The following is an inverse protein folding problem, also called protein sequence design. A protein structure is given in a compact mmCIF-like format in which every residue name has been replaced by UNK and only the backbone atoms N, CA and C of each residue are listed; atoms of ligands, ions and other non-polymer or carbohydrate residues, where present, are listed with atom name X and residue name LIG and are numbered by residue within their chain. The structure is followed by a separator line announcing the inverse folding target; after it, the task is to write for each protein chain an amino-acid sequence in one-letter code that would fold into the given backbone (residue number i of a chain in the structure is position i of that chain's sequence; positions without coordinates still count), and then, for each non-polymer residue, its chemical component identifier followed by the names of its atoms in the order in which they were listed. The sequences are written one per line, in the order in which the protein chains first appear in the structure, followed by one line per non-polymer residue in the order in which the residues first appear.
data_IF_591205603366
#
_entry.id   IF_591205603366
#
_cell.length_a   1.000
_cell.length_b   1.000
_cell.length_c   1.000
_cell.angle_alpha   90.00
_cell.angle_beta   90.00
_cell.angle_gamma   90.00
#
_symmetry.space_group_name_H-M   'P 1'
#
loop_
_entity.id
_entity.type
_entity.pdbx_description
1 polymer ?
#
# COMPACT_ATOMS: atom_id res chain seq x y z
N UNK A 1 19.84 -5.91 -15.17
CA UNK A 1 18.50 -6.45 -15.07
C UNK A 1 17.37 -6.19 -14.40
N UNK A 2 16.35 -5.72 -15.01
CA UNK A 2 15.60 -4.99 -14.42
C UNK A 2 14.01 -6.44 -14.11
N UNK A 3 13.61 -6.67 -13.00
CA UNK A 3 12.98 -8.11 -13.09
C UNK A 3 11.80 -7.37 -13.99
N UNK A 4 11.11 -8.29 -14.71
CA UNK A 4 10.30 -8.08 -15.72
C UNK A 4 8.58 -7.76 -14.62
N UNK A 5 7.47 -7.60 -14.92
CA UNK A 5 6.48 -7.42 -14.79
C UNK A 5 5.43 -8.70 -14.88
N UNK A 6 4.49 -9.15 -14.14
CA UNK A 6 4.31 -8.64 -13.04
C UNK A 6 5.29 -8.92 -12.02
N UNK A 7 5.60 -8.12 -10.83
CA UNK A 7 6.00 -8.47 -9.42
C UNK A 7 5.83 -8.76 -8.87
N UNK A 8 6.47 -8.58 -7.67
CA UNK A 8 6.05 -9.25 -6.04
C UNK A 8 6.54 -7.89 -5.33
N UNK A 9 6.00 -6.84 -4.58
CA UNK A 9 7.05 -6.09 -3.94
C UNK A 9 6.78 -5.53 -2.17
N UNK A 10 7.69 -5.63 -1.68
CA UNK A 10 7.41 -5.38 -0.27
C UNK A 10 7.43 -3.66 -0.29
N UNK A 11 6.87 -2.55 0.19
CA UNK A 11 7.42 -1.24 0.32
C UNK A 11 7.43 -0.65 1.82
N UNK A 12 7.98 0.07 2.26
CA UNK A 12 7.99 0.46 3.49
C UNK A 12 7.42 2.42 3.28
N UNK A 13 6.61 2.24 4.02
CA UNK A 13 5.89 3.46 3.73
C UNK A 13 6.33 4.61 4.57
N UNK A 14 6.51 5.75 3.00
CA UNK A 14 7.21 7.07 4.03
C UNK A 14 6.92 7.60 5.37
N UNK A 15 5.53 7.85 5.79
CA UNK A 15 5.25 8.42 6.37
C UNK A 15 4.73 7.85 8.11
N UNK A 16 4.45 6.51 7.55
CA UNK A 16 3.95 5.74 9.10
C UNK A 16 4.98 4.72 9.19
N UNK A 17 5.92 3.97 8.49
CA UNK A 17 7.26 3.17 8.37
C UNK A 17 6.50 1.84 8.35
N UNK A 18 5.52 1.60 7.75
CA UNK A 18 4.52 0.40 7.91
C UNK A 18 5.31 -0.51 6.66
N UNK A 19 5.53 -1.21 6.62
CA UNK A 19 5.77 -2.38 5.40
C UNK A 19 4.56 -2.75 4.99
N UNK A 20 4.47 -2.77 3.75
CA UNK A 20 3.06 -3.16 2.88
C UNK A 20 3.83 -4.27 1.62
N UNK A 21 2.53 -4.96 1.27
CA UNK A 21 3.14 -6.04 0.68
C UNK A 21 2.23 -5.75 -0.44
N UNK A 22 2.66 -5.61 -1.80
CA UNK A 22 1.81 -5.21 -3.12
C UNK A 22 2.29 -6.54 -3.92
N UNK A 23 1.45 -7.72 -3.81
CA UNK A 23 1.52 -8.68 -4.74
C UNK A 23 1.36 -8.11 -6.80
N UNK A 24 1.82 -9.00 -7.46
CA UNK A 24 1.84 -9.00 -8.91
C UNK A 24 1.65 -7.36 -9.04
N UNK A 25 2.74 -6.38 -8.91
CA UNK A 25 2.85 -5.13 -9.08
C UNK A 25 2.84 -4.94 -10.27
N UNK A 26 2.45 -4.28 -11.27
CA UNK A 26 2.50 -3.35 -12.77
C UNK A 26 2.76 -2.29 -12.43
N UNK A 27 3.60 -1.35 -13.59
CA UNK A 27 4.00 -0.09 -13.22
C UNK A 27 2.38 0.68 -13.31
N UNK A 28 1.15 0.30 -14.05
CA UNK A 28 0.11 0.83 -14.17
C UNK A 28 -0.51 1.25 -12.68
N UNK A 29 -0.46 0.26 -12.08
CA UNK A 29 -0.99 0.22 -10.57
C UNK A 29 -0.44 1.50 -9.75
N UNK A 30 -1.56 1.80 -8.89
CA UNK A 30 -0.83 3.16 -7.72
C UNK A 30 -1.09 2.52 -6.21
N UNK A 31 -0.37 1.66 -5.49
CA UNK A 31 -0.89 0.99 -4.32
C UNK A 31 -0.44 1.99 -3.28
N UNK A 32 -1.29 2.26 -2.24
CA UNK A 32 -1.75 3.01 -1.37
C UNK A 32 -1.40 2.14 0.05
N UNK A 33 -1.09 3.23 0.94
CA UNK A 33 -0.60 2.40 2.41
C UNK A 33 -1.82 1.95 3.28
N UNK A 34 -1.56 0.31 3.60
CA UNK A 34 -3.00 0.12 4.07
C UNK A 34 -2.91 0.47 5.62
N UNK A 35 -2.09 1.09 6.17
CA UNK A 35 -2.48 2.29 7.25
C UNK A 35 -2.83 3.93 6.89
N UNK A 36 -1.87 4.25 6.43
CA UNK A 36 -2.16 5.99 6.19
C UNK A 36 -2.80 6.51 5.07
N UNK A 37 -3.45 5.68 3.82
CA UNK A 37 -3.57 5.69 2.65
C UNK A 37 -2.83 6.76 1.78
N UNK A 38 -1.23 6.79 1.92
CA UNK A 38 -0.41 7.60 1.40
C UNK A 38 -0.09 7.10 0.22
N UNK A 39 0.13 7.37 -0.89
CA UNK A 39 0.86 6.61 -2.05
C UNK A 39 2.17 5.62 -1.60
N UNK A 40 2.17 4.78 -2.04
CA UNK A 40 3.29 3.63 -1.57
C UNK A 40 4.77 4.05 -2.93
N UNK A 41 4.09 4.80 -4.11
CA UNK A 41 5.19 4.88 -5.11
C UNK A 41 4.80 6.09 -5.80
N UNK A 42 5.74 7.05 -5.64
CA UNK A 42 5.74 8.36 -5.98
C UNK A 42 6.98 8.59 -6.97
N UNK A 43 6.61 9.42 -8.01
CA UNK A 43 8.46 10.17 -8.75
C UNK A 43 9.26 10.22 -8.08
N UNK A 44 9.76 10.89 -6.42
CA UNK A 44 10.74 11.25 -5.96
C UNK A 44 10.92 9.80 -5.17
N UNK A 45 10.49 8.59 -5.95
CA UNK A 45 10.88 7.37 -4.55
C UNK A 45 12.07 7.32 -4.34
N UNK A 46 13.06 7.18 -5.83
CA UNK A 46 14.50 7.31 -5.20
C UNK A 46 15.40 7.96 -4.38
N UNK A 47 14.92 9.40 -3.94
CA UNK A 47 15.00 10.18 -3.08
C UNK A 47 14.67 9.38 -1.47
N UNK A 48 14.12 8.49 -1.07
CA UNK A 48 13.22 8.37 0.00
C UNK A 48 13.89 7.00 0.30
N UNK A 49 13.87 5.66 -1.19
CA UNK A 49 13.87 4.02 -0.65
C UNK A 49 15.00 3.88 -1.78
N UNK A 50 15.70 2.83 -0.95
CA UNK A 50 16.54 2.19 -1.88
C UNK A 50 15.61 0.86 -2.28
N UNK A 51 15.72 0.35 -3.21
CA UNK A 51 15.65 -0.85 -3.81
C UNK A 51 16.41 -2.17 -3.52
N UNK A 52 16.10 -2.97 -3.27
CA UNK A 52 16.45 -4.25 -2.63
C UNK A 52 16.19 -5.66 -3.49
N UNK A 53 16.41 -6.61 -4.43
CA UNK A 53 16.09 -7.17 -5.06
C UNK A 53 16.66 -8.57 -4.65
N UNK A 54 15.91 -9.45 -4.12
CA UNK A 54 15.63 -11.20 -4.26
C UNK A 54 15.84 -11.91 -5.27
N UNK A 55 17.11 -12.55 -5.29
CA UNK A 55 16.93 -13.10 -6.61
C UNK A 55 16.96 -15.04 -6.83
N UNK A 56 16.02 -14.95 -5.24
CA UNK A 56 15.82 -15.81 -4.85
C UNK A 56 14.28 -16.47 -5.06
N UNK A 57 13.40 -15.36 -5.42
CA UNK A 57 12.20 -15.42 -5.36
C UNK A 57 11.64 -14.23 -6.31
N UNK A 58 12.43 -13.08 -6.63
CA UNK A 58 12.12 -12.55 -7.92
C UNK A 58 11.54 -11.20 -7.06
N UNK A 59 11.33 -10.79 -5.48
CA UNK A 59 10.71 -9.82 -4.95
C UNK A 59 11.67 -8.65 -4.39
N UNK A 60 11.18 -7.54 -5.37
CA UNK A 60 11.37 -6.06 -5.18
C UNK A 60 11.17 -5.67 -3.38
N UNK A 61 12.24 -5.40 -2.56
CA UNK A 61 12.09 -4.83 -1.18
C UNK A 61 12.53 -2.98 -1.77
N UNK A 62 11.48 -2.55 -1.46
CA UNK A 62 11.67 -0.86 -0.89
C UNK A 62 11.94 -0.20 0.19
N UNK A 63 12.89 -0.51 0.62
CA UNK A 63 13.20 -0.03 2.26
C UNK A 63 13.86 1.24 2.06
N UNK A 64 13.33 2.32 2.87
CA UNK A 64 13.89 3.56 2.95
C UNK A 64 15.14 3.41 3.34
N UNK A 65 16.03 4.49 2.95
CA UNK A 65 17.50 4.58 3.24
C UNK A 65 17.88 4.89 4.23
N UNK A 66 17.05 5.10 5.36
CA UNK A 66 16.97 5.45 6.91
C UNK A 66 17.40 4.11 7.31
N UNK A 67 16.76 3.22 6.82
CA UNK A 67 16.31 1.69 7.42
C UNK A 67 18.27 0.78 7.15
N UNK A 68 18.16 0.46 8.37
CA UNK A 68 19.62 -0.83 8.33
C UNK A 68 19.29 -1.73 7.66
N UNK A 69 19.78 -2.05 6.12
CA UNK A 69 19.81 -3.23 5.55
C UNK A 69 21.49 -3.79 5.62
N UNK A 70 21.95 -4.67 5.70
CA UNK A 70 23.34 -5.20 5.37
C UNK A 70 23.05 -6.74 4.36
N UNK A 71 23.56 -6.87 3.50
CA UNK A 71 24.04 -7.72 2.34
C UNK A 71 23.91 -8.88 3.45
N UNK A 72 23.76 -9.93 3.20
CA UNK A 72 24.27 -11.22 3.91
C UNK A 72 23.62 -11.61 5.48
N UNK A 73 23.26 -10.27 6.31
CA UNK A 73 22.29 -10.50 7.43
C UNK A 73 21.53 -10.51 7.11
N UNK A 74 20.65 -9.61 6.49
CA UNK A 74 19.14 -9.28 6.27
C UNK A 74 18.50 -10.72 5.27
N UNK A 75 17.31 -10.95 5.42
CA UNK A 75 16.93 -12.35 4.63
C UNK A 75 15.81 -11.41 4.32
N UNK A 76 15.31 -12.16 2.90
CA UNK A 76 14.06 -11.89 2.43
C UNK A 76 12.96 -12.67 2.92
N UNK A 77 11.53 -12.13 2.68
CA UNK A 77 10.17 -13.25 3.54
C UNK A 77 10.35 -14.28 2.77
N UNK A 78 11.11 -14.75 1.66
CA UNK A 78 11.43 -16.13 1.01
C UNK A 78 12.13 -16.61 2.18
N UNK A 79 13.16 -16.56 2.44
CA UNK A 79 14.31 -16.67 3.43
C UNK A 79 15.07 -16.99 2.72
N UNK A 80 15.55 -16.29 1.58
CA UNK A 80 16.34 -15.95 0.52
C UNK A 80 17.44 -15.03 1.33
N UNK A 81 18.72 -15.36 1.22
CA UNK A 81 20.17 -14.25 1.87
C UNK A 81 20.43 -14.03 0.27
N UNK A 82 20.10 -14.61 -0.87
CA UNK A 82 20.61 -13.86 -2.02
C UNK A 82 19.95 -12.04 -2.41
N UNK A 83 20.08 -11.26 -1.64
CA UNK A 83 19.64 -10.20 -1.84
C UNK A 83 20.97 -9.62 -2.63
N UNK A 84 20.70 -8.84 -3.36
CA UNK A 84 21.21 -7.38 -3.91
C UNK A 84 20.51 -5.61 -3.96
N UNK A 85 21.23 -4.86 -3.43
CA UNK A 85 20.85 -3.72 -3.79
C UNK A 85 21.03 -2.49 -4.94
N UNK A 86 19.75 -2.01 -5.08
CA UNK A 86 20.09 -1.27 -6.30
C UNK A 86 19.48 -0.27 -6.11
N UNK A 87 20.78 1.36 -5.86
CA UNK A 87 20.22 2.70 -5.29
C UNK A 87 19.34 3.27 -6.34
N UNK A 88 19.00 2.66 -7.47
CA UNK A 88 18.20 3.61 -7.86
C UNK A 88 17.25 2.14 -8.97
N UNK A 89 15.87 2.88 -8.27
CA UNK A 89 14.86 2.11 -8.94
C UNK A 89 14.20 2.19 -10.12
N UNK A 90 14.31 1.73 -11.37
CA UNK A 90 13.20 1.72 -12.16
C UNK A 90 11.55 2.19 -12.41
N UNK A 91 11.32 1.61 -11.11
CA UNK A 91 9.61 1.30 -10.67
C UNK A 91 9.38 2.77 -10.96
N UNK A 92 9.81 4.02 -10.43
CA UNK A 92 9.30 5.58 -10.51
C UNK A 92 9.54 5.90 -11.87
N UNK A 93 9.94 6.00 -12.56
CA UNK A 93 10.49 6.08 -14.08
C UNK A 93 9.18 5.01 -15.01
N UNK A 94 9.09 3.77 -14.52
CA UNK A 94 8.15 2.84 -15.06
C UNK A 94 6.67 3.35 -15.29
N UNK A 95 6.48 3.71 -13.52
CA UNK A 95 5.29 3.99 -12.93
C UNK A 95 4.53 5.04 -13.27
N UNK A 96 5.78 6.33 -14.26
CA UNK A 96 5.63 7.37 -14.60
C UNK A 96 4.53 7.21 -16.28
N UNK A 97 5.75 6.64 -16.85
CA UNK A 97 5.35 5.88 -18.37
C UNK A 97 4.09 5.32 -18.30
N UNK A 98 3.93 4.50 -17.35
CA UNK A 98 2.78 3.89 -17.05
C UNK A 98 1.45 4.55 -17.06
N UNK A 99 1.61 6.17 -16.64
CA UNK A 99 0.21 6.48 -16.08
C UNK A 99 -0.05 6.49 -14.63
N UNK A 100 0.48 5.72 -13.90
CA UNK A 100 -0.12 5.60 -12.50
C UNK A 100 -0.25 7.07 -11.69
N UNK A 101 0.34 8.19 -12.31
CA UNK A 101 0.30 9.43 -11.55
C UNK A 101 -0.49 10.22 -12.16
N UNK A 102 -1.27 9.65 -13.03
CA UNK A 102 -2.21 10.83 -13.85
C UNK A 102 -3.51 10.35 -13.54
N UNK A 103 -3.93 10.95 -12.12
CA UNK A 103 -5.40 11.08 -11.96
C UNK A 103 -5.94 12.17 -13.04
N UNK A 104 -7.19 12.05 -13.78
CA UNK A 104 -7.66 12.82 -14.11
C UNK A 104 -8.57 13.25 -13.29
N UNK A 105 -7.57 14.88 -13.14
CA UNK A 105 -9.30 16.21 -11.61
C UNK A 105 -10.31 16.04 -12.26
N UNK A 106 -10.86 15.43 -13.70
CA UNK A 106 -12.21 15.77 -14.62
C UNK A 106 -13.42 14.53 -13.62
N UNK A 107 -12.69 13.67 -13.17
CA UNK A 107 -13.72 12.57 -12.83
C UNK A 107 -14.55 12.55 -11.39
N UNK A 108 -14.11 13.57 -11.05
CA UNK A 108 -14.60 14.67 -9.61
C UNK A 108 -15.61 15.62 -9.56
N UNK A 109 -16.07 16.09 -11.02
CA UNK A 109 -17.12 17.00 -10.98
C UNK A 109 -18.36 16.14 -12.37
N UNK A 110 -19.29 15.40 -11.66
CA UNK A 110 -20.53 15.54 -12.38
C UNK A 110 -20.52 13.66 -12.10
N UNK A 111 -21.45 13.62 -10.60
CA UNK A 111 -21.82 12.36 -10.72
C UNK A 111 -22.57 12.77 -9.41
N UNK A 112 -23.93 13.30 -9.25
CA UNK A 112 -24.89 13.84 -8.15
C UNK A 112 -25.42 12.01 -7.76
N UNK A 113 -24.58 11.23 -7.22
CA UNK A 113 -24.78 9.70 -6.40
C UNK A 113 -24.19 9.48 -5.02
N UNK A 114 -23.80 10.11 -4.77
CA UNK A 114 -23.21 9.75 -3.41
C UNK A 114 -23.67 9.31 -2.49
N UNK A 115 -24.37 8.02 -2.64
CA UNK A 115 -25.64 7.03 -1.49
C UNK A 115 -24.29 6.75 -0.75
N UNK A 116 -23.73 7.39 -0.21
CA UNK A 116 -22.96 7.30 1.03
C UNK A 116 -23.50 7.82 2.36
N UNK A 117 -24.58 8.65 2.00
CA UNK A 117 -25.91 8.40 2.79
C UNK A 117 -26.54 7.53 2.91
N UNK A 118 -26.06 6.58 4.56
CA UNK A 118 -26.93 5.72 4.82
C UNK A 118 -28.37 5.95 4.87
N UNK A 119 -29.01 5.04 3.89
CA UNK A 119 -30.61 5.61 4.05
C UNK A 119 -31.12 5.38 5.53
N UNK A 120 -31.25 6.35 6.61
CA UNK A 120 -32.03 6.47 7.74
C UNK A 120 -33.74 6.32 6.92
N UNK A 121 -34.17 5.27 6.78
CA UNK A 121 -35.29 4.88 6.86
C UNK A 121 -35.66 4.09 8.24
N UNK A 122 -35.04 4.88 9.02
CA UNK A 122 -35.25 4.27 10.85
C UNK A 122 -36.31 5.33 11.44
N UNK A 123 -37.58 4.91 10.73
CA UNK A 123 -38.68 4.67 12.07
C UNK A 123 -38.23 4.66 13.35
N UNK A 124 -37.26 5.39 13.85
CA UNK A 124 -36.81 5.08 15.49
C UNK A 124 -38.01 5.63 16.54
N UNK A 125 -38.50 4.48 16.40
CA UNK A 125 -39.32 4.60 17.39
C UNK A 125 -38.41 4.18 19.20
N UNK A 126 -38.56 6.14 19.27
CA UNK A 126 -38.00 6.41 21.14
C UNK A 126 -37.28 5.29 21.75
N UNK A 127 -36.60 4.05 21.38
CA UNK A 127 -35.81 3.40 22.47
C UNK A 127 -34.84 4.04 22.31
N UNK A 128 -34.05 4.77 23.87
CA UNK A 128 -32.91 5.15 24.22
C UNK A 128 -31.97 4.03 23.79
N UNK A 129 -30.59 4.71 22.98
CA UNK A 129 -29.71 3.94 22.65
C UNK A 129 -28.92 3.23 23.51
N UNK A 130 -29.14 3.39 24.88
CA UNK A 130 -28.95 3.08 26.45
C UNK A 130 -28.85 2.03 26.72
N UNK A 131 -30.06 1.47 26.10
CA UNK A 131 -31.16 -0.35 26.41
C UNK A 131 -30.17 -0.89 25.64
N UNK A 132 -29.35 -0.96 24.62
CA UNK A 132 -28.89 -2.00 23.91
C UNK A 132 -27.82 -2.39 24.93
N UNK A 133 -27.08 -1.91 25.07
CA UNK A 133 -25.75 -2.79 26.24
C UNK A 133 -26.41 -3.09 27.72
N UNK A 134 -27.49 -2.16 27.90
CA UNK A 134 -27.74 -2.99 29.09
C UNK A 134 -28.70 -4.35 28.87
N UNK A 135 -28.77 -5.29 27.76
CA UNK A 135 -29.37 -6.51 27.68
C UNK A 135 -28.37 -7.40 28.14
N UNK A 136 -27.84 -7.40 28.92
CA UNK A 136 -27.07 -8.93 29.60
C UNK A 136 -27.55 -9.98 29.48
N UNK A 137 -27.18 -10.59 28.36
CA UNK A 137 -27.65 -12.12 27.82
C UNK A 137 -27.10 -13.01 29.38
N UNK A 138 -27.51 -12.65 30.77
CA UNK A 138 -26.99 -13.15 31.70
C UNK A 138 -28.13 -13.29 32.28
N UNK A 139 -29.26 -15.01 32.13
CA UNK A 139 -29.68 -15.74 32.53
C UNK A 139 -29.19 -17.20 32.36
N UNK A 140 -29.26 -18.04 33.68
CA UNK A 140 -29.30 -19.93 33.54
C UNK A 140 -29.75 -20.75 32.78
#
# INVERSE_FOLDING_TARGET
MNPGYPRDLMVMCQDCRIENVVPDYSPDMFPVCNQCREGLIAPNLNETHDEIFCDDCGMSLLLLKTAEFKEGESACRCQGQHLRILPHSAIPEEAKKAGAFDFEEDSLTEGDDYSWVRSEDLNVNDSDYNEIFDQDLGVE
#
